data_IF_600512231433
#
_entry.id   IF_600512231433
#
_cell.length_a   1.000
_cell.length_b   1.000
_cell.length_c   1.000
_cell.angle_alpha   90.00
_cell.angle_beta   90.00
_cell.angle_gamma   90.00
#
_symmetry.space_group_name_H-M   'P 1'
#
loop_
_entity.id
_entity.type
_entity.pdbx_description
1 polymer ?
#
# COMPACT_ATOMS: atom_id res chain seq x y z
N UNK A 1 -9.30 -8.57 -12.03
CA UNK A 1 -10.47 -8.87 -11.31
C UNK A 1 -9.94 -8.78 -9.65
N UNK A 2 -9.50 -9.90 -9.03
CA UNK A 2 -8.74 -9.64 -7.96
C UNK A 2 -8.13 -8.34 -6.89
N UNK A 3 -6.92 -7.98 -7.74
CA UNK A 3 -6.49 -6.80 -7.46
C UNK A 3 -7.63 -5.68 -7.46
N UNK A 4 -8.60 -5.90 -8.53
CA UNK A 4 -9.50 -4.59 -8.47
C UNK A 4 -10.07 -4.17 -6.92
N UNK A 5 -10.83 -5.64 -6.82
CA UNK A 5 -11.50 -5.79 -5.71
C UNK A 5 -11.15 -4.78 -4.33
N UNK A 6 -9.90 -5.46 -3.37
CA UNK A 6 -9.00 -5.40 -3.07
C UNK A 6 -8.96 -3.57 -2.89
N UNK A 7 -8.60 -3.12 -4.38
CA UNK A 7 -8.28 -1.85 -4.55
C UNK A 7 -9.50 -0.85 -4.46
N UNK A 8 -10.70 -1.28 -4.56
CA UNK A 8 -12.26 -1.16 -4.57
C UNK A 8 -12.65 -0.98 -2.97
N UNK A 9 -12.08 -1.99 -2.61
CA UNK A 9 -12.99 -1.88 -0.97
C UNK A 9 -11.84 -1.09 0.30
N UNK A 10 -10.37 -0.88 -0.19
CA UNK A 10 -9.19 0.14 0.79
C UNK A 10 -9.80 1.34 0.25
N UNK A 11 -10.20 1.72 -1.29
CA UNK A 11 -10.27 2.74 -1.48
C UNK A 11 -12.06 3.33 -0.77
N UNK A 12 -13.09 2.29 -1.21
CA UNK A 12 -14.12 2.99 -0.80
C UNK A 12 -14.06 2.77 1.22
N UNK A 13 -13.30 1.90 1.63
CA UNK A 13 -13.11 2.42 3.33
C UNK A 13 -12.49 3.74 3.58
N UNK A 14 -11.65 3.88 3.01
CA UNK A 14 -10.82 5.24 2.87
C UNK A 14 -11.34 6.42 2.56
N UNK A 15 -12.14 6.41 1.39
CA UNK A 15 -13.58 7.45 0.87
C UNK A 15 -14.52 7.18 2.13
N UNK A 16 -14.67 6.00 2.36
CA UNK A 16 -15.90 6.29 3.76
C UNK A 16 -15.47 6.98 5.34
N UNK A 17 -14.12 6.44 5.44
CA UNK A 17 -13.34 6.96 6.48
C UNK A 17 -13.27 8.47 6.42
N UNK A 18 -13.01 9.23 5.40
CA UNK A 18 -12.62 10.78 4.78
C UNK A 18 -14.47 11.89 5.07
N UNK A 19 -15.48 10.15 4.41
CA UNK A 19 -17.04 11.26 4.46
C UNK A 19 -17.06 11.94 5.57
N UNK A 20 -16.43 12.00 6.76
CA UNK A 20 -16.34 12.93 8.46
C UNK A 20 -15.78 14.08 8.13
N UNK A 21 -14.99 14.15 7.76
CA UNK A 21 -13.85 15.45 7.56
C UNK A 21 -14.58 16.61 6.47
N UNK A 22 -14.48 15.99 5.24
CA UNK A 22 -15.33 17.30 4.14
C UNK A 22 -13.93 17.86 3.13
N UNK A 23 -12.62 16.98 4.01
CA UNK A 23 -11.55 17.15 2.64
C UNK A 23 -11.07 16.14 1.97
N UNK A 24 -11.25 15.93 0.76
CA UNK A 24 -10.56 14.97 -0.29
C UNK A 24 -9.40 14.22 0.30
N UNK A 25 -9.32 12.99 1.15
CA UNK A 25 -7.28 12.67 1.49
C UNK A 25 -6.93 11.94 -0.04
N UNK A 26 -7.80 12.32 -1.31
CA UNK A 26 -6.55 11.33 -2.33
C UNK A 26 -7.18 12.81 -3.51
N UNK A 27 -6.27 13.96 -3.71
CA UNK A 27 -5.93 14.37 -5.06
C UNK A 27 -6.34 13.28 -6.17
N UNK A 28 -7.30 13.66 -7.62
CA UNK A 28 -7.36 12.80 -8.24
C UNK A 28 -5.87 12.18 -8.84
N UNK A 29 -5.05 13.30 -8.92
CA UNK A 29 -4.08 12.87 -9.63
C UNK A 29 -2.89 11.86 -8.80
N UNK A 30 -2.93 12.39 -7.60
CA UNK A 30 -2.29 11.67 -6.61
C UNK A 30 -2.59 10.24 -6.45
N UNK A 31 -3.72 9.74 -6.70
CA UNK A 31 -4.68 8.07 -6.96
C UNK A 31 -3.78 7.33 -8.52
N UNK A 32 -3.46 8.15 -9.40
CA UNK A 32 -2.90 7.55 -10.99
C UNK A 32 -1.85 6.92 -10.46
N UNK A 33 -0.91 7.64 -9.69
CA UNK A 33 0.62 6.47 -9.87
C UNK A 33 0.54 5.22 -9.09
N UNK A 34 -0.38 5.59 -7.94
CA UNK A 34 -0.80 3.81 -6.92
C UNK A 34 -1.86 3.34 -7.68
N UNK A 35 -2.71 3.61 -8.44
CA UNK A 35 -3.46 2.47 -9.92
C UNK A 35 -2.48 1.96 -11.26
N UNK A 36 -1.27 3.20 -11.38
CA UNK A 36 -0.76 2.18 -11.96
C UNK A 36 0.39 1.30 -12.07
N UNK A 37 1.28 2.12 -10.65
CA UNK A 37 2.22 0.76 -10.70
C UNK A 37 1.82 -0.22 -9.68
N UNK A 38 0.69 -0.19 -9.21
CA UNK A 38 0.40 -1.33 -8.19
C UNK A 38 -0.88 -2.04 -8.85
N UNK A 39 -1.62 -1.60 -10.02
CA UNK A 39 -2.89 -2.81 -10.52
C UNK A 39 -2.02 -2.68 -11.88
N UNK A 40 -2.38 -1.15 -12.64
CA UNK A 40 -1.61 -1.25 -13.99
C UNK A 40 -0.57 -2.05 -14.59
N UNK A 41 0.56 -2.03 -13.87
CA UNK A 41 1.59 -3.07 -14.90
C UNK A 41 1.82 -4.28 -14.56
N UNK A 42 1.49 -4.60 -12.85
CA UNK A 42 1.46 -5.90 -12.61
C UNK A 42 0.53 -6.45 -13.57
N UNK A 43 -1.09 -6.21 -13.81
CA UNK A 43 -2.11 -6.74 -14.41
C UNK A 43 -1.49 -7.11 -16.15
N UNK A 44 -0.86 -6.36 -16.47
CA UNK A 44 -0.59 -6.47 -17.97
C UNK A 44 1.35 -7.62 -17.99
N UNK A 45 1.67 -7.37 -17.34
CA UNK A 45 2.58 -8.65 -16.94
C UNK A 45 2.44 -10.00 -16.45
N UNK A 46 1.53 -10.26 -15.70
CA UNK A 46 0.72 -10.93 -15.34
C UNK A 46 -0.07 -11.93 -16.52
N UNK A 47 -0.59 -10.92 -17.46
CA UNK A 47 -0.86 -11.38 -18.67
C UNK A 47 -0.16 -11.77 -19.97
N UNK A 48 1.04 -11.07 -19.47
CA UNK A 48 1.94 -11.70 -20.89
C UNK A 48 2.60 -13.09 -20.04
N UNK A 49 2.47 -13.19 -18.89
CA UNK A 49 3.12 -14.24 -17.97
C UNK A 49 1.94 -15.42 -17.78
N UNK A 50 0.83 -15.17 -18.61
CA UNK A 50 -0.33 -16.16 -18.54
C UNK A 50 -0.01 -17.47 -18.58
N UNK A 51 0.42 -18.41 -17.78
CA UNK A 51 0.51 -20.11 -18.18
C UNK A 51 -0.73 -20.68 -18.07
N UNK A 52 -0.98 -21.31 -18.78
CA UNK A 52 -2.50 -22.51 -18.48
C UNK A 52 -2.12 -23.09 -17.29
N UNK A 53 -2.69 -22.67 -15.72
CA UNK A 53 -2.85 -23.91 -14.69
C UNK A 53 -3.90 -24.16 -14.70
N UNK A 54 -3.84 -25.26 -14.28
CA UNK A 54 -5.19 -26.24 -14.01
C UNK A 54 -5.64 -25.93 -12.60
N UNK A 55 -7.29 -25.76 -12.21
CA UNK A 55 -7.64 -25.55 -10.96
C UNK A 55 -7.78 -26.13 -10.13
N UNK A 56 -6.94 -25.82 -9.07
CA UNK A 56 -7.22 -25.81 -7.44
C UNK A 56 -8.37 -25.59 -7.15
N UNK A 57 -8.68 -26.35 -5.66
CA UNK A 57 -9.92 -26.05 -4.90
C UNK A 57 -9.67 -24.30 -4.11
N UNK A 58 -10.72 -23.68 -4.11
CA UNK A 58 -11.29 -22.40 -3.42
C UNK A 58 -10.11 -21.67 -3.17
N UNK A 59 -9.92 -21.03 -4.04
CA UNK A 59 -8.96 -19.46 -4.18
C UNK A 59 -9.25 -18.43 -3.91
N UNK A 60 -11.08 -18.68 -3.47
CA UNK A 60 -11.54 -17.00 -2.94
C UNK A 60 -11.80 -16.94 -1.56
N UNK A 61 -11.51 -18.78 -0.80
CA UNK A 61 -11.45 -18.76 0.87
C UNK A 61 -9.75 -18.12 1.07
N UNK A 62 -8.86 -18.17 0.02
CA UNK A 62 -7.29 -17.89 0.29
C UNK A 62 -7.03 -16.48 0.05
N UNK A 63 -8.13 -15.80 -0.85
CA UNK A 63 -7.92 -14.40 -0.84
C UNK A 63 -8.36 -13.52 0.07
N UNK A 64 -9.88 -14.04 0.73
CA UNK A 64 -10.34 -13.39 1.56
C UNK A 64 -9.57 -13.16 2.78
N UNK A 65 -9.01 -14.33 3.59
CA UNK A 65 -7.70 -14.44 4.56
C UNK A 65 -6.12 -13.60 4.63
N UNK A 66 -5.84 -13.78 3.01
CA UNK A 66 -4.79 -12.82 2.78
C UNK A 66 -5.22 -11.58 2.69
N UNK A 67 -6.35 -11.02 1.78
CA UNK A 67 -6.49 -9.70 1.52
C UNK A 67 -7.50 -8.79 2.61
N UNK A 68 -7.91 -9.43 3.55
CA UNK A 68 -8.99 -8.65 4.86
C UNK A 68 -7.70 -8.31 5.57
N UNK A 69 -7.24 -8.83 6.14
CA UNK A 69 -5.84 -8.20 6.97
C UNK A 69 -5.04 -7.70 6.62
N UNK A 70 -4.71 -7.44 5.28
CA UNK A 70 -4.12 -6.40 4.80
C UNK A 70 -4.55 -5.23 4.48
N UNK A 71 -5.76 -5.16 3.83
CA UNK A 71 -6.90 -4.21 3.88
C UNK A 71 -6.65 -3.36 5.23
N UNK A 72 -7.34 -4.04 6.28
CA UNK A 72 -7.08 -3.46 7.29
C UNK A 72 -6.27 -2.84 8.01
N UNK A 73 -5.06 -3.77 8.08
CA UNK A 73 -3.57 -2.60 8.17
C UNK A 73 -3.47 -1.65 7.26
N UNK A 74 -3.42 -1.80 6.23
CA UNK A 74 -3.11 -1.01 5.81
C UNK A 74 -4.16 0.78 5.79
N UNK A 75 -5.46 0.32 6.17
CA UNK A 75 -6.20 1.76 6.56
C UNK A 75 -5.79 2.30 7.73
N UNK A 76 -5.53 1.54 8.67
CA UNK A 76 -5.09 1.61 9.94
C UNK A 76 -4.19 2.50 10.30
N UNK A 77 -3.03 1.83 9.53
CA UNK A 77 -1.69 2.35 9.03
C UNK A 77 -1.55 3.79 8.47
N UNK A 78 -2.12 3.71 6.99
CA UNK A 78 -2.44 4.75 6.37
C UNK A 78 -2.76 6.07 7.12
N UNK A 79 -3.65 5.85 7.98
CA UNK A 79 -4.61 6.56 9.04
C UNK A 79 -3.34 7.64 9.69
N UNK A 80 -2.59 6.80 10.15
CA UNK A 80 -1.48 7.07 11.12
C UNK A 80 -0.30 7.77 10.70
N UNK A 81 -0.39 7.39 9.37
CA UNK A 81 0.96 7.95 8.46
C UNK A 81 0.42 9.40 7.78
N UNK A 82 -1.07 9.60 7.53
CA UNK A 82 -1.46 10.82 6.98
C UNK A 82 -1.70 11.76 8.10
N UNK A 83 -1.88 11.53 9.16
CA UNK A 83 -2.35 12.53 10.37
C UNK A 83 -1.17 12.89 11.59
N UNK A 84 0.21 11.41 11.58
CA UNK A 84 1.21 11.90 11.75
C UNK A 84 2.00 12.75 10.68
N UNK A 85 1.69 12.98 9.78
CA UNK A 85 2.54 13.61 9.00
C UNK A 85 2.32 14.73 8.98
N UNK A 86 0.90 15.36 9.14
CA UNK A 86 0.45 16.33 9.02
C UNK A 86 0.67 17.23 10.89
N UNK A 87 0.38 15.87 11.74
CA UNK A 87 1.20 16.73 12.81
C UNK A 87 2.32 16.89 13.20
N UNK A 88 3.25 16.02 12.67
CA UNK A 88 4.74 16.37 12.63
C UNK A 88 5.12 17.97 11.96
N UNK A 89 4.21 17.77 11.00
CA UNK A 89 4.83 19.20 9.59
C UNK A 89 4.17 20.54 10.75
N UNK A 90 3.28 20.06 10.98
CA UNK A 90 2.35 21.22 12.15
C UNK A 90 3.43 21.77 12.94
N UNK A 91 3.69 21.20 13.85
CA UNK A 91 4.88 21.08 15.46
C UNK A 91 6.19 21.42 14.22
N UNK A 92 6.53 21.08 13.66
CA UNK A 92 7.89 21.36 12.87
C UNK A 92 7.61 23.09 12.69
N UNK A 93 6.99 23.29 12.32
CA UNK A 93 6.48 24.77 11.02
C UNK A 93 5.74 25.59 12.36
N UNK A 94 5.42 25.18 14.15
CA UNK A 94 4.55 25.97 14.23
C UNK A 94 3.54 26.35 14.08
N UNK A 95 3.04 25.34 12.97
CA UNK A 95 1.49 26.07 12.89
C UNK A 95 0.49 25.74 13.73
N UNK A 96 -0.20 26.79 14.30
CA UNK A 96 -0.93 27.18 14.95
C UNK A 96 -2.75 27.42 14.65
N UNK A 97 -2.56 27.75 13.25
CA UNK A 97 -4.30 28.07 12.57
C UNK A 97 -4.35 27.01 11.74
N UNK A 98 -5.86 26.83 11.76
CA UNK A 98 -6.38 25.78 10.65
C UNK A 98 -6.00 26.02 8.96
N UNK A 99 -5.54 27.59 8.71
CA UNK A 99 -4.94 27.48 7.22
C UNK A 99 -3.97 27.15 6.99
N UNK A 100 -3.21 27.33 8.18
CA UNK A 100 -1.58 26.46 8.05
C UNK A 100 -1.70 24.62 8.27
N UNK A 101 -2.61 24.51 8.61
CA UNK A 101 -2.99 22.57 8.77
C UNK A 101 -3.02 22.30 7.48
N UNK A 102 -4.06 23.11 6.98
CA UNK A 102 -4.70 22.80 5.47
C UNK A 102 -3.53 22.95 4.58
N UNK A 103 -2.42 24.30 4.59
CA UNK A 103 -1.16 24.32 3.87
C UNK A 103 -0.65 22.77 3.62
N UNK A 104 -0.24 22.00 5.38
CA UNK A 104 0.51 20.66 5.25
C UNK A 104 -0.46 19.44 4.55
N UNK A 105 -1.21 19.81 4.08
CA UNK A 105 -2.54 18.34 3.46
C UNK A 105 -1.71 17.66 2.44
N UNK A 106 -1.08 18.35 1.22
CA UNK A 106 -0.53 17.83 0.46
C UNK A 106 0.51 16.93 0.52
N UNK A 107 1.51 17.49 1.37
CA UNK A 107 2.39 16.87 2.20
C UNK A 107 2.04 15.49 2.63
N UNK A 108 1.24 15.32 3.69
CA UNK A 108 0.45 14.46 4.62
C UNK A 108 -0.22 13.09 3.25
N UNK A 109 -0.55 13.82 2.08
CA UNK A 109 -1.26 12.93 1.22
C UNK A 109 0.03 12.21 0.24
N UNK A 110 1.33 12.97 0.16
CA UNK A 110 2.45 12.38 -0.43
C UNK A 110 3.25 11.47 0.16
N UNK A 111 2.88 11.76 1.87
CA UNK A 111 3.64 10.38 2.76
C UNK A 111 2.40 9.15 2.70
N UNK A 112 1.17 9.04 2.76
CA UNK A 112 -0.29 8.19 2.63
C UNK A 112 0.09 7.64 1.57
N UNK A 113 0.53 7.99 0.29
CA UNK A 113 0.25 7.49 -1.06
C UNK A 113 1.69 6.64 -1.23
N UNK A 114 3.13 7.54 -0.99
CA UNK A 114 4.02 6.36 -0.80
C UNK A 114 3.77 5.22 0.16
N UNK A 115 3.39 5.39 1.15
CA UNK A 115 3.53 3.87 1.96
C UNK A 115 2.00 3.27 1.39
N UNK A 116 1.21 3.44 0.93
CA UNK A 116 0.38 2.73 -0.11
C UNK A 116 0.51 2.14 -1.31
N UNK A 117 1.31 3.03 -1.93
CA UNK A 117 2.38 2.26 -2.95
C UNK A 117 3.27 1.29 -2.62
N UNK A 118 4.36 1.59 -1.48
CA UNK A 118 4.80 0.28 -0.84
C UNK A 118 4.16 -0.89 -0.82
N UNK A 119 3.15 -0.85 0.26
CA UNK A 119 2.11 -1.55 0.77
C UNK A 119 1.40 -2.18 -0.17
N UNK A 120 0.80 -1.94 -1.36
CA UNK A 120 0.61 -2.47 -2.71
C UNK A 120 1.31 -3.01 -3.68
N UNK A 121 3.06 -3.24 -3.61
CA UNK A 121 4.38 -3.61 -4.07
C UNK A 121 4.65 -4.95 -2.95
N UNK A 122 4.40 -4.41 -1.88
CA UNK A 122 4.84 -5.77 -1.16
C UNK A 122 3.89 -6.91 -1.04
N UNK A 123 2.62 -6.79 -1.21
CA UNK A 123 2.10 -7.45 -1.54
C UNK A 123 2.15 -8.28 -2.55
N UNK A 124 2.44 -8.00 -3.72
CA UNK A 124 2.96 -8.50 -5.01
C UNK A 124 4.42 -9.71 -4.56
N UNK A 125 4.90 -9.16 -4.14
CA UNK A 125 6.04 -10.40 -3.38
C UNK A 125 5.75 -11.23 -2.40
N UNK A 126 4.55 -10.52 -1.30
CA UNK A 126 4.19 -11.66 -0.83
C UNK A 126 2.82 -12.60 -1.21
N UNK A 127 2.56 -12.48 -2.30
CA UNK A 127 1.16 -13.56 -3.38
C UNK A 127 2.18 -14.65 -3.67
N UNK A 128 3.28 -14.27 -3.68
CA UNK A 128 4.45 -15.50 -4.19
C UNK A 128 5.97 -15.06 -3.77
N UNK A 129 5.98 -15.41 -2.62
CA UNK A 129 6.71 -15.83 -1.89
C UNK A 129 8.35 -16.08 -2.47
N UNK A 130 9.28 -15.36 -2.13
CA UNK A 130 10.53 -16.02 -2.89
C UNK A 130 10.98 -16.61 -2.09
N UNK A 131 10.91 -17.08 -0.69
CA UNK A 131 11.80 -17.29 0.10
C UNK A 131 11.03 -18.34 1.60
N UNK A 132 11.27 -18.79 1.97
CA UNK A 132 10.74 -19.85 3.11
C UNK A 132 10.76 -18.83 4.18
N UNK A 133 11.24 -17.84 4.59
CA UNK A 133 10.69 -16.84 5.33
C UNK A 133 9.63 -16.41 5.65
N UNK A 134 8.54 -16.43 4.09
CA UNK A 134 7.79 -15.89 3.63
C UNK A 134 6.35 -17.23 3.45
N UNK A 135 7.09 -17.59 3.28
CA UNK A 135 6.45 -19.41 2.62
C UNK A 135 5.36 -19.70 3.55
N UNK A 136 4.65 -19.15 4.47
CA UNK A 136 3.40 -19.77 5.28
C UNK A 136 2.18 -18.67 4.51
N UNK A 137 2.02 -17.62 4.13
CA UNK A 137 1.37 -17.16 3.75
C UNK A 137 0.32 -17.67 1.94
N UNK A 138 1.50 -18.60 1.33
CA UNK A 138 0.75 -19.02 0.24
C UNK A 138 1.90 -20.40 -0.10
N UNK A 139 1.68 -21.55 -0.84
CA UNK A 139 2.58 -22.17 -0.93
C UNK A 139 3.67 -21.57 -1.73
N UNK A 140 5.06 -22.35 -1.39
CA UNK A 140 5.90 -21.89 -2.34
C UNK A 140 5.94 -22.05 -3.85
N UNK A 141 5.77 -21.43 -4.37
CA UNK A 141 6.18 -20.73 -5.94
C UNK A 141 7.86 -20.54 -6.10
N UNK A 142 8.06 -21.24 -6.62
CA UNK A 142 9.53 -21.02 -7.25
C UNK A 142 9.46 -20.14 -8.38
N UNK A 143 8.42 -19.01 -8.91
CA UNK A 143 8.48 -18.18 -9.85
C UNK A 143 8.61 -17.28 -8.95
N UNK A 144 10.34 -16.44 -9.59
CA UNK A 144 10.59 -15.14 -9.20
C UNK A 144 10.28 -14.04 -9.50
N UNK A 145 9.78 -14.29 -10.82
CA UNK A 145 9.12 -13.20 -11.63
C UNK A 145 8.44 -11.89 -11.16
N UNK A 146 7.39 -12.47 -10.27
CA UNK A 146 6.23 -11.70 -9.23
C UNK A 146 6.93 -10.37 -8.77
N UNK A 147 8.04 -11.20 -8.04
CA UNK A 147 9.06 -10.80 -6.89
C UNK A 147 9.58 -9.74 -7.24
N UNK A 148 10.40 -9.73 -8.58
CA UNK A 148 11.55 -9.24 -9.30
C UNK A 148 10.92 -7.98 -9.94
N UNK A 149 9.67 -8.15 -10.43
CA UNK A 149 8.51 -6.91 -10.60
C UNK A 149 8.64 -5.78 -9.75
N UNK A 150 7.84 -6.53 -8.58
CA UNK A 150 7.86 -5.51 -7.54
C UNK A 150 8.86 -4.90 -6.59
N UNK A 151 9.87 -5.10 -6.83
CA UNK A 151 11.06 -4.79 -6.48
C UNK A 151 11.72 -3.67 -7.29
N UNK A 152 11.32 -3.76 -8.94
CA UNK A 152 11.55 -3.11 -10.10
C UNK A 152 10.50 -1.88 -9.80
N UNK A 153 9.40 -2.18 -9.79
CA UNK A 153 8.44 -1.02 -9.34
C UNK A 153 8.87 -0.01 -8.26
N UNK A 154 9.68 -0.98 -7.10
CA UNK A 154 9.60 -0.01 -5.92
C UNK A 154 10.54 0.72 -6.30
N UNK A 155 11.58 0.65 -6.97
CA UNK A 155 12.66 1.62 -7.48
C UNK A 155 12.33 2.88 -8.31
N UNK A 156 11.67 1.98 -9.15
CA UNK A 156 11.14 3.32 -9.97
C UNK A 156 9.93 4.09 -9.23
N UNK A 157 9.48 3.96 -8.06
CA UNK A 157 8.78 4.78 -7.37
C UNK A 157 9.49 5.76 -7.02
N UNK A 158 10.90 5.11 -6.07
CA UNK A 158 11.84 5.94 -5.57
C UNK A 158 12.60 6.77 -6.37
N UNK A 159 12.69 6.83 -7.60
CA UNK A 159 12.88 7.47 -9.21
C UNK A 159 11.91 8.78 -8.99
N UNK A 160 10.83 8.28 -9.14
CA UNK A 160 9.27 9.14 -9.32
C UNK A 160 9.42 10.30 -8.67
N UNK A 161 9.63 9.68 -7.01
CA UNK A 161 10.18 10.51 -6.49
C UNK A 161 10.72 11.58 -5.57
N UNK A 162 11.90 10.71 -6.37
CA UNK A 162 13.30 11.45 -6.55
C UNK A 162 13.48 12.81 -7.68
N UNK A 163 13.09 12.59 -8.48
CA UNK A 163 12.70 13.81 -10.13
C UNK A 163 12.10 14.85 -9.82
N UNK A 164 12.72 15.88 -9.77
CA UNK A 164 11.62 17.08 -9.90
C UNK A 164 10.27 17.37 -11.05
N UNK A 165 10.96 16.42 -11.82
CA UNK A 165 9.96 16.43 -13.60
C UNK A 165 8.70 15.57 -12.98
N UNK A 166 9.04 13.98 -12.50
CA UNK A 166 8.13 13.33 -12.45
C UNK A 166 7.11 13.46 -11.28
N UNK A 167 7.92 13.89 -10.46
CA UNK A 167 6.90 14.19 -8.82
C UNK A 167 6.30 15.35 -9.44
N UNK A 168 6.30 16.38 -10.22
CA UNK A 168 5.29 17.04 -10.30
C UNK A 168 4.05 16.54 -11.79
N UNK A 169 4.67 15.63 -12.36
CA UNK A 169 3.92 14.54 -13.17
C UNK A 169 2.49 13.86 -12.53
N UNK A 170 2.82 13.47 -11.23
CA UNK A 170 2.10 12.78 -10.29
C UNK A 170 1.04 13.62 -9.50
N UNK A 171 1.84 15.00 -9.27
CA UNK A 171 1.09 15.62 -8.25
C UNK A 171 1.93 15.43 -6.44
N UNK A 172 3.25 15.11 -6.54
CA UNK A 172 3.99 14.69 -5.42
C UNK A 172 4.63 15.89 -4.31
N UNK A 173 4.33 16.28 -3.43
CA UNK A 173 5.35 17.31 -2.49
C UNK A 173 6.64 16.50 -2.87
N UNK A 174 7.35 17.93 -2.11
CA UNK A 174 9.15 17.38 -1.77
C UNK A 174 8.45 16.66 -0.60
N UNK A 175 8.98 15.38 0.23
CA UNK A 175 8.54 15.13 1.35
C UNK A 175 9.94 15.43 2.66
N UNK A 176 9.57 16.20 3.46
CA UNK A 176 10.86 16.17 4.35
C UNK A 176 11.46 14.86 4.72
N UNK A 177 12.80 14.90 5.77
CA UNK A 177 13.35 13.37 6.07
C UNK A 177 12.10 12.94 6.95
N UNK A 178 11.57 13.70 7.79
CA UNK A 178 10.89 13.41 9.21
C UNK A 178 9.42 12.56 8.50
N UNK A 179 8.80 13.24 7.59
CA UNK A 179 7.86 12.45 6.50
C UNK A 179 8.11 11.34 5.75
N UNK A 180 9.53 11.35 5.21
CA UNK A 180 10.14 10.30 5.12
C UNK A 180 9.91 9.20 6.20
N UNK A 181 10.67 9.27 7.26
CA UNK A 181 10.84 8.42 8.36
C UNK A 181 9.52 8.09 8.56
N UNK A 182 8.63 8.54 9.00
CA UNK A 182 7.06 7.99 9.69
C UNK A 182 6.49 7.18 8.31
N UNK A 183 6.60 7.70 6.85
CA UNK A 183 6.21 5.81 5.76
C UNK A 183 7.25 5.42 5.80
N UNK A 184 8.19 5.56 6.01
CA UNK A 184 9.22 4.18 6.24
C UNK A 184 8.73 3.00 7.48
N UNK A 185 9.47 3.96 8.82
CA UNK A 185 8.69 3.77 9.84
C UNK A 185 7.32 2.82 9.69
N UNK A 186 6.21 2.90 9.00
CA UNK A 186 5.05 2.98 8.73
C UNK A 186 5.14 1.44 8.21
N UNK A 187 5.61 1.45 7.05
CA UNK A 187 5.83 0.28 6.34
C UNK A 187 6.43 -0.73 6.91
N UNK A 188 7.68 -0.73 7.50
CA UNK A 188 8.02 -1.70 8.51
C UNK A 188 7.03 -2.36 9.50
N UNK A 189 6.20 -1.80 9.88
CA UNK A 189 5.81 -1.90 11.53
C UNK A 189 4.73 -2.65 10.58
N UNK A 190 4.09 -2.63 9.52
CA UNK A 190 2.92 -2.98 8.38
C UNK A 190 3.34 -4.11 7.85
N UNK A 191 4.60 -4.29 7.64
CA UNK A 191 5.44 -5.66 7.40
C UNK A 191 5.41 -7.09 8.61
N UNK A 192 5.38 -6.15 9.82
CA UNK A 192 5.97 -6.72 11.23
C UNK A 192 4.62 -7.22 11.47
N UNK A 193 3.32 -6.16 11.76
CA UNK A 193 1.95 -6.97 11.82
C UNK A 193 1.02 -8.01 10.98
N UNK A 194 1.63 -7.96 10.29
CA UNK A 194 1.15 -8.66 8.98
C UNK A 194 1.77 -10.06 9.19
N UNK A 195 3.06 -9.98 9.21
CA UNK A 195 3.64 -10.90 9.53
C UNK A 195 3.42 -12.18 11.13
N UNK A 196 3.17 -11.12 11.97
CA UNK A 196 2.50 -11.61 12.98
C UNK A 196 1.22 -11.94 13.05
N UNK A 197 0.46 -11.36 12.23
CA UNK A 197 -0.71 -11.92 11.57
C UNK A 197 -1.10 -13.56 11.02
N UNK A 198 -0.13 -13.22 10.12
CA UNK A 198 0.06 -14.57 9.16
C UNK A 198 0.56 -15.79 9.89
N UNK A 199 1.51 -15.38 10.73
CA UNK A 199 2.38 -16.53 11.66
C UNK A 199 1.32 -17.21 12.76
N UNK A 200 0.34 -16.09 13.63
CA UNK A 200 -0.22 -16.65 14.64
C UNK A 200 -1.53 -17.57 14.13
N UNK A 201 -1.90 -17.65 13.02
CA UNK A 201 -2.97 -18.77 12.38
C UNK A 201 -4.86 -17.68 13.16
N UNK A 202 -4.78 -16.39 12.95
CA UNK A 202 -5.34 -15.88 13.67
C UNK A 202 -6.54 -15.84 12.94
N UNK A 203 -6.74 -16.11 11.57
CA UNK A 203 -7.83 -16.98 11.07
C UNK A 203 -8.21 -18.52 11.11
N UNK A 204 -7.07 -19.29 11.24
CA UNK A 204 -7.44 -20.66 11.18
C UNK A 204 -8.52 -20.99 12.44
N UNK A 205 -7.72 -19.71 13.62
CA UNK A 205 -8.66 -19.70 14.57
C UNK A 205 -10.18 -18.95 14.53
N UNK A 206 -10.45 -18.40 14.01
CA UNK A 206 -11.57 -17.05 13.68
C UNK A 206 -12.32 -17.81 12.31
N UNK A 207 -12.02 -18.61 11.58
CA UNK A 207 -12.71 -19.40 11.02
C UNK A 207 -12.73 -21.47 10.78
N UNK A 208 -12.37 -21.82 11.67
CA UNK A 208 -12.45 -23.14 12.44
C UNK A 208 -14.23 -23.20 13.18
N UNK A 209 -14.81 -23.49 11.56
CA UNK A 209 -15.91 -23.94 11.03
C UNK A 209 -15.43 -25.71 10.85
#
# INVERSE_FOLDING_TARGET
>A
LKIFLTRITTLALVIMASLFIGVFPIALRNGSVLSLLTVGIPSVALALWASPRRRGPSLASELIGFVLPVSVVSSLLGLLVFYGTLLANGALEGADTEAELVAAVPLAQSALISFLVFCGLLVLVFLKPPTRWWARAAELSTDRRPAILAVVLMVVFVVISAVPALRRLFDLQPMRPVAVGIAVLAVVVWVLVLRVIWRARVLDRFLAF
#
